data_IF_528939347492
#
_entry.id   IF_528939347492
#
_cell.length_a   1.000
_cell.length_b   1.000
_cell.length_c   1.000
_cell.angle_alpha   90.00
_cell.angle_beta   90.00
_cell.angle_gamma   90.00
#
_symmetry.space_group_name_H-M   'P 1'
#
loop_
_entity.id
_entity.type
_entity.pdbx_description
1 polymer ?
#
# COMPACT_ATOMS: atom_id res chain seq x y z
N UNK A 1 3.18 4.49 -6.10
CA UNK A 1 3.22 3.32 -6.31
C UNK A 1 2.11 2.93 -7.60
N UNK A 2 1.22 3.55 -8.30
CA UNK A 2 0.93 3.86 -9.19
C UNK A 2 1.20 3.89 -10.37
N UNK A 3 2.27 4.39 -10.44
CA UNK A 3 3.01 5.09 -12.00
C UNK A 3 3.91 3.71 -12.25
N UNK A 4 4.78 3.31 -11.44
CA UNK A 4 5.79 1.90 -11.34
C UNK A 4 4.71 1.38 -11.87
N UNK A 5 3.89 0.72 -11.53
CA UNK A 5 2.73 -0.54 -11.49
C UNK A 5 1.99 -0.54 -13.36
N UNK A 6 1.37 0.81 -13.68
CA UNK A 6 0.98 1.18 -15.28
C UNK A 6 2.51 1.23 -15.86
N UNK A 7 3.90 1.34 -15.74
CA UNK A 7 4.98 1.35 -16.45
C UNK A 7 5.24 -0.20 -16.45
N UNK A 8 4.97 -1.24 -15.76
CA UNK A 8 5.25 -2.79 -15.67
C UNK A 8 4.19 -3.72 -17.04
N UNK A 9 2.57 -2.48 -16.73
CA UNK A 9 1.37 -3.06 -17.70
C UNK A 9 1.32 -2.58 -19.15
N UNK A 10 1.97 -0.99 -19.30
CA UNK A 10 3.13 -0.77 -20.77
C UNK A 10 4.17 -1.71 -21.63
N UNK A 11 5.17 -2.28 -20.27
CA UNK A 11 6.34 -3.31 -21.04
C UNK A 11 5.60 -4.62 -21.07
N UNK A 12 4.44 -4.98 -20.62
CA UNK A 12 3.95 -6.20 -21.09
C UNK A 12 3.23 -5.86 -22.18
N UNK A 13 3.11 -4.95 -23.18
CA UNK A 13 1.73 -4.50 -24.21
C UNK A 13 0.89 -4.49 -23.64
N UNK A 14 0.46 -4.13 -22.35
CA UNK A 14 -1.02 -3.58 -22.23
C UNK A 14 -0.96 -1.95 -22.98
N UNK A 15 -2.43 -1.71 -23.76
CA UNK A 15 -2.62 -0.36 -23.71
C UNK A 15 -3.20 0.50 -22.64
N UNK A 16 -2.06 1.49 -21.94
CA UNK A 16 -2.35 2.13 -21.37
C UNK A 16 -2.65 3.24 -21.05
N UNK A 17 -3.72 4.24 -20.35
CA UNK A 17 -4.37 5.15 -20.07
C UNK A 17 -3.72 5.81 -18.84
N UNK A 18 -3.68 6.55 -17.99
CA UNK A 18 -3.20 7.51 -17.14
C UNK A 18 -3.97 8.65 -16.90
N UNK A 19 -4.42 8.85 -15.57
CA UNK A 19 -5.04 9.75 -15.40
C UNK A 19 -4.33 10.19 -14.00
N UNK A 20 -3.95 11.46 -13.35
CA UNK A 20 -4.07 12.25 -12.37
C UNK A 20 -4.42 13.40 -12.47
N UNK A 21 -4.79 14.19 -10.90
CA UNK A 21 -5.41 15.51 -11.00
C UNK A 21 -4.57 16.14 -11.11
N UNK A 22 -3.28 16.25 -11.07
CA UNK A 22 -1.87 17.13 -11.71
C UNK A 22 -1.36 16.38 -13.39
N UNK A 23 -2.50 17.25 -14.17
CA UNK A 23 -2.51 17.06 -15.50
C UNK A 23 -0.76 16.10 -16.10
N UNK A 24 0.30 17.48 -15.01
CA UNK A 24 1.51 17.65 -16.03
C UNK A 24 2.06 16.14 -15.40
N UNK A 25 1.95 15.61 -14.61
CA UNK A 25 2.51 14.26 -14.11
C UNK A 25 1.87 13.12 -14.90
N UNK A 26 0.35 13.27 -15.82
CA UNK A 26 -0.05 12.25 -15.99
C UNK A 26 0.74 12.14 -17.62
N UNK A 27 1.13 13.47 -18.53
CA UNK A 27 2.03 13.90 -19.17
C UNK A 27 3.32 13.60 -19.44
N UNK A 28 3.81 13.64 -18.48
CA UNK A 28 5.35 13.24 -18.14
C UNK A 28 5.69 11.68 -17.92
N UNK A 29 4.51 10.95 -17.71
CA UNK A 29 4.73 9.77 -17.75
C UNK A 29 4.19 8.84 -19.03
N UNK A 30 3.55 9.53 -19.58
CA UNK A 30 2.75 9.69 -21.36
C UNK A 30 4.13 9.66 -21.96
N UNK A 31 4.94 11.02 -22.07
CA UNK A 31 6.19 10.76 -22.76
C UNK A 31 7.48 10.37 -22.45
N UNK A 32 7.70 9.58 -21.09
CA UNK A 32 8.41 8.41 -20.87
C UNK A 32 8.35 6.77 -21.01
N UNK A 33 6.95 6.53 -20.61
CA UNK A 33 6.40 5.02 -21.07
C UNK A 33 5.65 5.00 -22.43
N UNK A 34 4.84 5.64 -22.75
CA UNK A 34 3.93 5.66 -24.10
C UNK A 34 2.64 5.62 -23.58
N UNK A 35 1.63 4.82 -24.15
CA UNK A 35 0.19 5.05 -23.86
C UNK A 35 -0.53 6.35 -23.87
N UNK A 36 -1.32 6.77 -23.05
CA UNK A 36 -2.17 7.96 -23.39
C UNK A 36 -2.83 8.82 -21.86
N UNK A 37 -3.23 9.56 -21.79
CA UNK A 37 -3.91 10.35 -20.35
C UNK A 37 -4.82 10.69 -20.63
N UNK A 38 -6.15 10.64 -19.77
CA UNK A 38 -7.60 11.30 -19.92
C UNK A 38 -7.22 12.69 -18.81
N UNK A 39 -8.35 13.24 -19.10
CA UNK A 39 -8.76 14.40 -18.17
C UNK A 39 -9.17 14.19 -17.04
N UNK A 40 -9.94 13.16 -16.82
CA UNK A 40 -10.76 12.52 -15.73
C UNK A 40 -10.83 11.22 -15.43
N UNK A 41 -11.56 10.88 -14.58
CA UNK A 41 -11.12 9.57 -13.80
C UNK A 41 -12.31 8.71 -15.05
N UNK A 42 -13.63 9.18 -14.95
CA UNK A 42 -14.62 9.17 -15.85
C UNK A 42 -14.27 8.43 -17.11
N UNK A 43 -13.27 9.59 -18.29
CA UNK A 43 -12.89 9.31 -19.24
C UNK A 43 -12.10 8.10 -19.42
N UNK A 44 -11.13 7.74 -18.38
CA UNK A 44 -10.49 6.50 -18.32
C UNK A 44 -11.09 5.16 -18.02
N UNK A 45 -12.51 5.27 -17.13
CA UNK A 45 -13.35 4.35 -17.57
C UNK A 45 -14.15 4.12 -18.88
N UNK A 46 -14.58 5.17 -19.49
CA UNK A 46 -14.81 5.19 -20.49
C UNK A 46 -14.06 4.25 -21.59
N UNK A 47 -12.73 4.50 -21.85
CA UNK A 47 -11.73 3.82 -22.64
C UNK A 47 -10.91 2.46 -22.37
N UNK A 48 -11.20 2.06 -21.03
CA UNK A 48 -10.72 0.87 -20.65
C UNK A 48 -11.56 -0.57 -19.91
N UNK A 49 -11.05 -1.69 -20.32
CA UNK A 49 -11.38 -2.74 -19.59
C UNK A 49 -11.37 -2.87 -18.95
N UNK A 50 -10.26 -2.50 -18.16
CA UNK A 50 -9.99 -2.96 -16.78
C UNK A 50 -9.65 -1.57 -15.76
N UNK A 51 -9.89 -1.02 -15.03
CA UNK A 51 -9.34 0.61 -14.46
C UNK A 51 -8.66 0.56 -13.33
N UNK A 52 -7.35 0.53 -12.97
CA UNK A 52 -6.60 0.50 -11.50
C UNK A 52 -6.56 1.51 -10.66
N UNK A 53 -7.10 1.55 -9.71
CA UNK A 53 -7.06 2.96 -8.89
C UNK A 53 -6.20 2.69 -7.86
N UNK A 54 -5.39 3.86 -7.56
CA UNK A 54 -4.23 3.72 -6.41
C UNK A 54 -4.18 5.28 -5.84
N UNK A 55 -4.66 5.91 -5.12
CA UNK A 55 -5.02 6.95 -4.45
C UNK A 55 -4.58 6.89 -2.97
N UNK A 56 -5.07 8.06 -1.81
CA UNK A 56 -4.22 7.84 -0.85
C UNK A 56 -5.05 7.65 0.79
N UNK A 57 -6.43 7.30 0.10
CA UNK A 57 -7.13 7.63 1.58
C UNK A 57 -8.81 7.23 0.74
N UNK A 58 -9.79 6.76 1.85
CA UNK A 58 -11.25 6.58 1.43
C UNK A 58 -11.89 7.56 0.74
N UNK A 59 -11.72 8.61 1.59
CA UNK A 59 -12.30 9.61 0.54
C UNK A 59 -11.58 10.14 -0.80
N UNK A 60 -10.37 10.09 -0.75
CA UNK A 60 -10.26 10.12 -2.33
C UNK A 60 -10.48 8.86 -3.16
N UNK A 61 -10.82 7.68 -2.35
CA UNK A 61 -10.72 6.73 -3.69
C UNK A 61 -12.19 6.87 -3.55
N UNK A 62 -13.41 7.36 -3.09
CA UNK A 62 -14.73 7.54 -3.12
C UNK A 62 -14.76 8.69 -4.29
N UNK A 63 -14.37 9.62 -4.32
CA UNK A 63 -14.17 10.87 -4.56
C UNK A 63 -13.67 10.63 -6.21
N UNK A 64 -12.56 9.81 -6.62
CA UNK A 64 -12.48 9.21 -7.93
C UNK A 64 -13.09 7.98 -8.34
N UNK A 65 -13.53 7.28 -7.93
CA UNK A 65 -14.55 6.51 -8.11
C UNK A 65 -16.31 6.97 -8.43
N UNK A 66 -16.54 7.14 -7.28
CA UNK A 66 -17.92 7.69 -7.07
C UNK A 66 -18.39 8.90 -7.25
N UNK A 67 -17.34 9.74 -7.33
CA UNK A 67 -17.59 11.24 -8.04
C UNK A 67 -18.76 11.51 -9.47
N UNK A 68 -19.19 12.68 -9.70
CA UNK A 68 -19.81 12.70 -10.76
C UNK A 68 -18.60 12.56 -11.80
N UNK A 69 -17.46 12.75 -12.00
CA UNK A 69 -16.81 12.40 -12.86
C UNK A 69 -15.88 11.43 -12.55
N UNK A 70 -16.13 10.74 -11.88
CA UNK A 70 -15.33 9.11 -11.25
C UNK A 70 -15.52 8.05 -12.55
N UNK A 71 -14.72 7.37 -12.00
CA UNK A 71 -14.70 5.99 -13.11
C UNK A 71 -15.61 5.58 -12.96
N UNK A 72 -16.29 5.04 -12.06
CA UNK A 72 -17.98 4.06 -11.87
C UNK A 72 -18.40 4.81 -13.46
N UNK A 73 -18.85 6.43 -13.21
CA UNK A 73 -19.53 6.92 -14.26
C UNK A 73 -19.56 6.52 -15.67
N UNK A 74 -17.96 6.33 -16.14
CA UNK A 74 -17.65 5.86 -17.69
C UNK A 74 -17.83 4.54 -17.83
N UNK A 75 -17.66 3.47 -16.93
CA UNK A 75 -17.37 1.78 -16.64
C UNK A 75 -18.00 1.43 -18.02
N UNK A 76 -18.29 0.17 -18.15
CA UNK A 76 -19.32 -0.30 -18.59
C UNK A 76 -19.66 -1.94 -18.55
N UNK A 77 -20.39 -2.41 -18.83
CA UNK A 77 -20.81 -3.55 -18.41
C UNK A 77 -19.63 -4.79 -19.07
N UNK A 78 -18.93 -5.55 -17.92
CA UNK A 78 -18.44 -6.57 -18.24
C UNK A 78 -16.90 -6.04 -18.18
N UNK A 79 -16.39 -4.53 -17.72
CA UNK A 79 -15.60 -4.20 -17.28
C UNK A 79 -15.18 -4.37 -15.84
N UNK A 80 -13.54 -4.45 -15.04
CA UNK A 80 -13.37 -4.31 -14.15
C UNK A 80 -12.82 -3.27 -13.43
N UNK A 81 -12.95 -2.98 -11.94
CA UNK A 81 -12.79 -1.98 -11.61
C UNK A 81 -11.83 -2.60 -10.33
N UNK A 82 -10.23 -2.32 -10.46
CA UNK A 82 -9.54 -2.52 -8.85
C UNK A 82 -8.81 -1.52 -8.39
N UNK A 83 -9.07 -1.65 -6.93
CA UNK A 83 -8.51 -0.71 -5.81
C UNK A 83 -7.14 -1.36 -5.05
N UNK A 84 -6.12 -0.54 -5.73
CA UNK A 84 -4.52 -0.99 -5.10
C UNK A 84 -4.84 -0.01 -4.04
N UNK A 85 -5.44 1.00 -3.80
CA UNK A 85 -5.20 1.67 -2.14
C UNK A 85 -5.06 0.85 -1.35
N UNK A 86 -4.45 1.24 -0.36
CA UNK A 86 -5.41 0.81 1.00
C UNK A 86 -6.29 1.59 1.77
N UNK A 87 -7.49 1.36 2.02
CA UNK A 87 -8.42 1.57 2.49
C UNK A 87 -9.01 0.47 3.28
N UNK A 88 -10.25 1.38 3.88
CA UNK A 88 -11.08 0.73 4.47
C UNK A 88 -11.96 -0.69 3.90
N UNK A 89 -12.39 -2.17 4.85
CA UNK A 89 -12.90 -3.03 4.01
C UNK A 89 -14.23 -2.41 4.38
N UNK A 90 -14.90 -1.88 4.77
CA UNK A 90 -16.27 -0.99 4.31
C UNK A 90 -17.00 -0.53 3.02
N UNK A 91 -14.93 0.46 2.99
CA UNK A 91 -15.31 0.98 1.45
C UNK A 91 -14.71 0.17 0.27
N UNK A 92 -14.04 -1.31 0.21
CA UNK A 92 -14.30 -2.05 -0.69
C UNK A 92 -15.73 -2.59 -1.20
N UNK A 93 -16.14 -3.11 0.45
CA UNK A 93 -17.79 -3.59 0.36
C UNK A 93 -18.78 -2.37 -0.87
N UNK A 94 -18.54 -1.00 -0.28
CA UNK A 94 -19.26 -0.46 -0.98
C UNK A 94 -19.23 -0.14 -2.44
N UNK A 95 -18.07 -0.20 -2.61
CA UNK A 95 -17.53 0.00 -4.14
C UNK A 95 -17.67 -1.35 -4.68
N UNK A 96 -17.84 -2.65 -4.25
CA UNK A 96 -18.42 -4.19 -4.79
C UNK A 96 -19.71 -3.55 -5.13
N UNK A 97 -20.65 -3.33 -4.13
CA UNK A 97 -22.18 -3.40 -4.47
C UNK A 97 -22.40 -2.29 -5.23
N UNK A 98 -21.66 -1.07 -5.68
CA UNK A 98 -21.99 -0.10 -6.56
C UNK A 98 -21.43 -0.29 -7.67
N UNK A 99 -20.49 -1.05 -8.10
CA UNK A 99 -20.07 -2.14 -9.40
C UNK A 99 -21.30 -3.10 -10.05
N UNK A 100 -21.52 -3.85 -8.94
CA UNK A 100 -22.28 -4.92 -9.24
C UNK A 100 -23.22 -4.30 -9.45
N UNK A 101 -24.38 -3.35 -9.41
CA UNK A 101 -25.39 -3.01 -9.82
C UNK A 101 -25.17 -2.35 -10.99
N UNK A 102 -24.02 -2.19 -12.16
CA UNK A 102 -23.40 -1.63 -12.87
C UNK A 102 -23.39 -2.84 -13.85
N UNK A 103 -22.84 -4.28 -13.28
CA UNK A 103 -22.46 -5.29 -13.90
C UNK A 103 -21.01 -5.14 -14.33
N UNK A 104 -20.24 -4.51 -13.65
CA UNK A 104 -18.94 -4.24 -13.37
C UNK A 104 -18.70 -5.18 -12.03
N UNK A 105 -17.12 -5.71 -12.61
CA UNK A 105 -15.99 -6.55 -11.98
C UNK A 105 -15.35 -5.48 -10.63
N UNK A 106 -15.18 -6.08 -9.42
CA UNK A 106 -14.64 -5.17 -8.14
C UNK A 106 -13.36 -6.11 -7.71
N UNK A 107 -12.55 -5.47 -7.31
CA UNK A 107 -11.27 -6.30 -6.80
C UNK A 107 -10.98 -5.17 -6.18
N UNK A 108 -10.66 -5.53 -4.48
CA UNK A 108 -9.56 -4.64 -3.57
C UNK A 108 -8.60 -5.43 -3.76
N UNK A 109 -7.60 -5.06 -4.02
CA UNK A 109 -6.17 -5.16 -4.44
C UNK A 109 -5.22 -4.53 -3.38
N UNK A 110 -5.27 -4.18 -2.25
CA UNK A 110 -4.06 -3.59 -1.65
C UNK A 110 -2.85 -4.50 -1.46
N UNK A 111 -1.29 -3.78 -2.28
CA UNK A 111 -0.22 -4.44 -1.91
C UNK A 111 0.59 -3.93 -1.48
N UNK A 112 1.69 -5.05 -1.03
CA UNK A 112 3.20 -4.80 0.03
C UNK A 112 4.02 -5.07 -0.55
N UNK A 113 5.45 -4.35 -0.27
CA UNK A 113 6.65 -4.30 -1.08
C UNK A 113 7.07 -3.27 -1.18
N UNK A 114 6.41 -2.01 -0.80
CA UNK A 114 6.72 -0.45 -0.95
C UNK A 114 7.08 -0.22 -2.11
N UNK A 115 7.74 0.57 -1.88
CA UNK A 115 8.02 1.44 -3.33
C UNK A 115 9.49 0.88 -4.09
N UNK A 116 10.04 -0.34 -3.60
CA UNK A 116 10.82 -0.96 -3.85
C UNK A 116 10.39 -2.18 -5.05
N UNK A 117 9.31 -2.96 -4.07
CA UNK A 117 8.63 -3.74 -4.41
C UNK A 117 7.86 -3.32 -5.88
N UNK A 118 7.75 -1.64 -5.99
CA UNK A 118 6.63 -1.73 -7.00
C UNK A 118 8.01 -1.22 -8.12
N UNK A 119 8.55 -0.40 -8.18
CA UNK A 119 9.85 -0.56 -9.08
C UNK A 119 10.38 -1.93 -9.95
N UNK A 120 10.54 -3.01 -8.70
CA UNK A 120 10.96 -3.81 -9.84
C UNK A 120 10.06 -4.85 -10.24
N UNK A 121 8.71 -4.33 -10.22
CA UNK A 121 7.50 -5.84 -10.37
C UNK A 121 7.31 -6.34 -9.40
N UNK A 122 7.72 -6.56 -8.14
CA UNK A 122 7.57 -7.53 -6.99
C UNK A 122 6.94 -7.40 -6.30
N UNK A 123 5.70 -6.97 -6.31
CA UNK A 123 4.79 -6.63 -5.27
C UNK A 123 4.36 -7.99 -5.06
N UNK A 124 3.59 -7.80 -3.83
CA UNK A 124 2.40 -9.09 -3.29
C UNK A 124 0.99 -8.11 -3.48
N UNK A 125 0.26 -8.64 -3.78
CA UNK A 125 -1.24 -8.54 -4.29
C UNK A 125 -2.29 -8.82 -3.25
N UNK A 126 -2.76 -8.68 -2.16
CA UNK A 126 -3.74 -9.57 -1.49
C UNK A 126 -5.29 -8.76 -2.26
N UNK A 127 -6.05 -9.71 -2.62
CA UNK A 127 -7.35 -9.58 -3.45
C UNK A 127 -8.82 -10.21 -2.55
N UNK A 128 -9.81 -9.02 -2.46
CA UNK A 128 -10.94 -9.57 -2.18
C UNK A 128 -11.57 -9.20 -3.63
N UNK A 129 -12.37 -10.38 -4.05
CA UNK A 129 -13.40 -10.53 -5.15
C UNK A 129 -14.41 -11.37 -4.71
N UNK A 130 -15.51 -10.99 -5.08
CA UNK A 130 -16.62 -12.16 -4.88
C UNK A 130 -16.94 -12.89 -5.68
N UNK A 131 -17.12 -12.29 -6.99
CA UNK A 131 -16.15 -13.61 -8.32
C UNK A 131 -14.98 -14.46 -9.00
N UNK A 132 -15.23 -15.42 -7.98
CA UNK A 132 -14.03 -16.14 -8.27
C UNK A 132 -13.30 -15.87 -10.28
N UNK A 133 -14.54 -15.90 -11.21
CA UNK A 133 -14.25 -15.68 -12.36
C UNK A 133 -13.17 -14.09 -12.80
N UNK A 134 -13.83 -13.16 -12.21
CA UNK A 134 -13.24 -12.03 -11.72
C UNK A 134 -11.66 -11.70 -11.82
N UNK A 135 -11.53 -12.82 -10.69
CA UNK A 135 -10.15 -12.69 -9.94
C UNK A 135 -9.37 -13.56 -10.98
N UNK A 136 -9.71 -14.51 -11.51
CA UNK A 136 -9.34 -15.59 -12.79
C UNK A 136 -8.43 -15.05 -14.12
N UNK A 137 -9.86 -14.32 -14.50
CA UNK A 137 -9.26 -13.08 -15.47
C UNK A 137 -8.31 -11.96 -15.44
N UNK A 138 -8.40 -11.89 -14.34
CA UNK A 138 -7.30 -10.60 -13.78
C UNK A 138 -5.57 -11.23 -13.37
N UNK A 139 -5.66 -12.28 -12.52
CA UNK A 139 -4.79 -13.02 -12.14
C UNK A 139 -3.24 -12.51 -13.50
N UNK A 140 -3.46 -13.31 -14.61
CA UNK A 140 -2.37 -12.70 -15.49
C UNK A 140 -1.91 -11.29 -15.71
N UNK A 141 -2.99 -10.18 -15.46
CA UNK A 141 -3.01 -9.02 -15.15
C UNK A 141 -1.98 -8.48 -14.52
N UNK A 142 -1.71 -9.11 -13.01
CA UNK A 142 -1.14 -8.62 -11.75
C UNK A 142 0.22 -9.16 -11.92
N UNK A 143 0.71 -10.25 -12.66
CA UNK A 143 1.64 -10.91 -12.86
C UNK A 143 2.54 -9.98 -13.76
N UNK A 144 2.58 -8.60 -14.20
CA UNK A 144 2.82 -7.84 -14.72
C UNK A 144 3.96 -7.30 -13.59
N UNK A 145 3.19 -6.68 -12.36
CA UNK A 145 3.99 -5.86 -11.45
C UNK A 145 4.07 -6.41 -9.92
N UNK A 146 3.89 -8.10 -9.99
CA UNK A 146 3.33 -9.31 -8.58
C UNK A 146 3.93 -10.11 -8.56
N UNK A 147 5.01 -10.66 -7.69
CA UNK A 147 5.97 -11.84 -7.34
C UNK A 147 5.04 -12.80 -6.80
N UNK A 148 3.84 -12.55 -6.07
CA UNK A 148 2.34 -13.10 -5.90
C UNK A 148 1.80 -12.43 -5.91
N UNK A 149 0.30 -12.61 -6.20
CA UNK A 149 -0.80 -12.43 -5.94
C UNK A 149 -1.94 -13.91 -5.38
N UNK A 150 -3.00 -13.45 -4.93
CA UNK A 150 -3.93 -14.21 -4.04
C UNK A 150 -5.19 -13.60 -3.49
N UNK A 151 -6.31 -14.76 -4.21
CA UNK A 151 -7.50 -14.13 -3.65
C UNK A 151 -7.88 -14.55 -2.14
N UNK A 152 -8.04 -13.36 -1.37
CA UNK A 152 -8.33 -13.91 0.17
C UNK A 152 -9.69 -14.21 0.89
N UNK A 153 -10.48 -14.06 0.03
CA UNK A 153 -12.12 -14.02 0.34
C UNK A 153 -13.24 -12.95 -0.83
N UNK A 154 -14.06 -12.93 -0.63
CA UNK A 154 -15.15 -11.35 -0.76
C UNK A 154 -14.07 -10.00 -0.50
N UNK A 155 -15.12 -8.86 -1.52
CA UNK A 155 -14.81 -8.14 -1.01
C UNK A 155 -14.29 -7.64 0.02
N UNK A 156 -13.62 -6.89 0.47
CA UNK A 156 -13.18 -6.48 1.33
C UNK A 156 -12.12 -7.34 2.78
N UNK A 157 -11.78 -8.48 1.93
CA UNK A 157 -10.87 -9.64 2.13
C UNK A 157 -9.06 -9.39 2.02
N UNK A 158 -9.29 -8.64 0.73
CA UNK A 158 -7.81 -8.06 0.28
C UNK A 158 -7.07 -6.84 1.30
N UNK A 159 -7.73 -5.85 1.95
CA UNK A 159 -7.90 -4.83 2.69
C UNK A 159 -7.87 -5.09 4.18
N UNK A 160 -8.52 -6.53 5.11
CA UNK A 160 -8.58 -6.83 5.65
C UNK A 160 -7.01 -7.68 6.16
N UNK A 161 -6.77 -8.65 4.84
CA UNK A 161 -5.45 -9.11 4.83
C UNK A 161 -4.32 -8.17 4.86
N UNK A 162 -4.13 -7.06 4.39
CA UNK A 162 -3.22 -6.02 4.07
C UNK A 162 -3.38 -5.26 5.91
N UNK A 163 -4.45 -5.27 5.98
CA UNK A 163 -4.63 -4.64 7.93
C UNK A 163 -3.23 -6.09 8.78
N UNK A 164 -3.85 -6.99 8.94
CA UNK A 164 -3.02 -7.83 9.15
C UNK A 164 -1.28 -7.68 8.99
N UNK A 165 -1.40 -7.71 7.69
CA UNK A 165 0.47 -7.15 7.40
C UNK A 165 0.75 -5.80 7.84
N UNK A 166 0.12 -4.39 8.26
CA UNK A 166 0.16 -3.41 8.89
C UNK A 166 0.48 -3.87 10.36
N UNK A 167 0.00 -4.67 10.96
CA UNK A 167 -0.16 -4.93 12.06
C UNK A 167 1.37 -5.27 12.27
N UNK A 168 1.59 -6.30 11.55
CA UNK A 168 2.45 -6.79 11.85
C UNK A 168 4.01 -6.47 11.87
N UNK A 169 4.06 -5.25 10.43
CA UNK A 169 5.06 -4.69 10.23
C UNK A 169 5.24 -3.55 11.60
N UNK A 170 4.50 -2.79 11.69
CA UNK A 170 4.26 -2.10 13.57
C UNK A 170 4.89 -2.43 14.59
N UNK A 171 4.81 -3.78 14.73
CA UNK A 171 5.33 -4.40 15.98
C UNK A 171 7.26 -4.97 15.56
N UNK A 172 6.87 -5.61 14.27
CA UNK A 172 8.36 -5.97 13.72
C UNK A 172 9.46 -4.61 13.89
N UNK A 173 8.76 -3.45 13.27
CA UNK A 173 9.49 -2.40 13.15
C UNK A 173 10.26 -1.69 14.18
N UNK A 174 8.78 -1.48 15.26
CA UNK A 174 9.32 -0.91 16.23
C UNK A 174 10.45 -2.13 17.64
N UNK A 175 10.32 -2.98 17.78
CA UNK A 175 10.89 -4.26 18.00
C UNK A 175 12.64 -4.19 17.47
N UNK A 176 12.23 -4.31 16.28
CA UNK A 176 13.97 -3.92 15.53
C UNK A 176 14.23 -2.19 15.79
N UNK A 177 13.50 -1.76 15.91
CA UNK A 177 14.50 -0.34 16.56
C UNK A 177 14.68 -0.29 17.67
N UNK A 178 13.88 -0.84 19.20
CA UNK A 178 14.96 -0.95 19.96
C UNK A 178 15.88 -1.71 20.22
N UNK A 179 16.41 -3.02 19.60
CA UNK A 179 17.05 -4.39 19.43
C UNK A 179 18.33 -3.40 18.86
N UNK A 180 18.22 -2.55 17.96
CA UNK A 180 19.37 -1.56 17.02
C UNK A 180 20.12 -1.37 18.05
N UNK A 181 19.25 0.02 18.95
CA UNK A 181 19.49 0.95 20.00
C UNK A 181 20.41 0.19 21.29
N UNK A 182 19.44 -0.60 21.32
CA UNK A 182 20.14 -1.34 22.37
C UNK A 182 21.52 -1.85 21.95
N UNK A 183 21.92 -2.65 20.86
CA UNK A 183 23.05 -3.21 20.43
C UNK A 183 23.83 -1.90 20.71
N UNK A 184 23.73 -0.65 20.21
CA UNK A 184 24.34 -0.06 19.67
C UNK A 184 25.10 1.07 21.36
N UNK A 185 23.85 0.65 22.31
CA UNK A 185 23.95 0.82 23.59
C UNK A 185 25.05 0.05 24.49
N UNK A 186 25.08 -0.98 24.14
CA UNK A 186 25.65 -2.36 24.97
C UNK A 186 27.18 -2.08 24.28
N UNK A 187 27.42 -0.99 22.79
CA UNK A 187 28.68 -1.81 22.22
C UNK A 187 28.93 -2.28 21.39
N UNK A 188 28.01 -3.03 21.01
CA UNK A 188 27.79 -3.87 19.77
C UNK A 188 27.69 -3.04 18.51
N UNK A 189 28.71 -4.01 17.30
CA UNK A 189 28.56 -3.45 15.73
C UNK A 189 27.43 -4.02 15.50
N UNK A 190 26.33 -3.15 15.16
CA UNK A 190 24.74 -3.38 14.84
C UNK A 190 24.75 -3.83 13.18
N UNK A 191 25.57 -3.52 12.64
CA UNK A 191 26.07 -4.15 11.40
C UNK A 191 26.32 -5.66 11.42
N UNK A 192 26.79 -6.05 12.35
CA UNK A 192 27.78 -7.20 12.55
C UNK A 192 26.66 -8.00 13.30
N UNK A 193 25.75 -7.63 14.85
CA UNK A 193 24.44 -8.01 14.95
C UNK A 193 24.02 -8.32 13.86
N UNK A 194 22.89 -7.53 13.20
CA UNK A 194 21.84 -7.76 11.82
C UNK A 194 22.93 -8.59 11.02
N UNK A 195 24.63 -9.04 10.51
CA UNK A 195 24.37 -10.28 9.97
C UNK A 195 24.28 -11.33 10.15
N UNK A 196 24.66 -11.56 11.35
CA UNK A 196 24.48 -12.96 12.38
C UNK A 196 22.49 -13.34 12.87
N UNK A 197 21.76 -11.99 13.22
CA UNK A 197 20.25 -12.92 13.49
C UNK A 197 19.78 -12.69 12.31
N UNK A 198 20.02 -12.28 11.43
CA UNK A 198 19.23 -12.20 10.24
C UNK A 198 19.20 -13.64 9.57
N UNK A 199 20.32 -14.54 10.21
CA UNK A 199 19.75 -15.79 9.64
C UNK A 199 19.39 -16.69 11.01
N UNK A 200 19.17 -16.00 11.59
CA UNK A 200 18.19 -17.17 12.46
C UNK A 200 16.75 -16.31 12.57
N UNK A 201 15.40 -17.10 13.73
CA UNK A 201 14.55 -16.74 14.28
C UNK A 201 14.10 -15.18 14.38
N UNK A 202 14.92 -14.67 14.20
CA UNK A 202 14.69 -12.88 14.25
C UNK A 202 14.20 -12.28 13.01
N UNK A 203 14.91 -12.97 11.75
CA UNK A 203 15.06 -12.39 10.37
C UNK A 203 13.82 -11.86 10.06
N UNK A 204 13.68 -10.90 9.41
CA UNK A 204 12.58 -10.04 8.75
C UNK A 204 12.96 -9.30 7.52
N UNK A 205 12.10 -9.16 6.50
CA UNK A 205 12.49 -8.24 5.65
C UNK A 205 12.73 -6.98 6.05
N UNK A 206 11.95 -5.98 7.09
CA UNK A 206 12.38 -4.79 7.72
C UNK A 206 13.89 -4.89 7.91
N UNK A 207 14.54 -5.87 8.98
CA UNK A 207 15.49 -6.34 9.46
C UNK A 207 16.84 -6.09 8.01
N UNK A 208 17.04 -6.84 6.89
CA UNK A 208 17.53 -6.51 5.90
C UNK A 208 17.58 -5.54 4.87
N UNK A 209 16.35 -4.83 5.34
CA UNK A 209 16.35 -3.64 3.81
C UNK A 209 16.28 -2.55 4.89
N UNK A 210 16.15 -2.24 6.48
CA UNK A 210 15.97 -0.77 6.87
C UNK A 210 16.78 -0.91 8.29
N UNK A 211 17.80 -2.17 8.78
CA UNK A 211 18.73 -2.14 9.50
C UNK A 211 19.95 -0.57 9.38
N UNK A 212 20.38 -0.96 8.40
CA UNK A 212 21.32 -0.11 7.75
C UNK A 212 21.30 1.17 7.44
N UNK A 213 19.82 1.41 7.47
CA UNK A 213 19.42 3.04 7.68
C UNK A 213 18.99 3.69 8.72
N UNK A 214 18.68 2.95 9.60
CA UNK A 214 18.43 2.96 11.00
C UNK A 214 19.69 3.54 11.81
N UNK A 215 20.81 2.14 11.71
CA UNK A 215 22.00 2.70 12.13
C UNK A 215 22.75 4.24 11.93
N UNK A 216 22.65 4.18 10.89
CA UNK A 216 22.43 5.48 10.05
C UNK A 216 21.76 7.06 10.04
N UNK A 217 20.60 6.81 10.58
CA UNK A 217 19.96 7.94 10.93
C UNK A 217 19.45 8.40 9.82
N UNK A 218 19.19 7.63 8.64
CA UNK A 218 18.71 7.93 7.50
C UNK A 218 16.92 7.61 7.12
N UNK A 219 15.80 8.67 6.87
CA UNK A 219 14.71 7.97 6.76
C UNK A 219 13.86 9.16 5.71
N UNK A 220 14.34 9.30 4.69
CA UNK A 220 14.29 10.30 3.77
C UNK A 220 13.62 9.62 2.51
N UNK A 221 13.00 8.57 2.74
CA UNK A 221 12.48 7.27 2.17
C UNK A 221 11.59 6.46 1.78
N UNK A 222 10.86 5.53 1.46
CA UNK A 222 10.27 4.54 1.76
C UNK A 222 8.54 4.65 1.76
N UNK A 223 8.33 4.31 3.35
CA UNK A 223 7.07 4.23 3.53
C UNK A 223 6.94 5.48 4.80
N UNK A 224 5.91 6.54 4.58
CA UNK A 224 6.28 7.53 5.59
C UNK A 224 5.08 7.15 6.22
N UNK A 225 5.65 7.52 7.88
CA UNK A 225 5.38 7.37 9.03
C UNK A 225 3.31 8.10 9.13
N UNK A 226 2.91 9.31 8.42
CA UNK A 226 2.03 9.37 8.33
C UNK A 226 1.23 8.45 7.41
N UNK A 227 1.24 7.97 6.47
CA UNK A 227 0.52 6.84 5.93
C UNK A 227 0.61 5.84 7.18
N UNK A 228 1.82 5.13 7.32
CA UNK A 228 1.40 4.02 8.71
C UNK A 228 0.03 3.95 9.74
N UNK A 229 0.11 5.50 10.41
CA UNK A 229 -0.82 5.95 11.08
C UNK A 229 -2.42 5.73 10.63
N UNK A 230 -2.46 6.12 9.33
CA UNK A 230 -3.24 6.36 8.50
C UNK A 230 -3.90 4.67 8.98
N UNK A 231 -3.12 3.71 8.06
CA UNK A 231 -2.97 2.31 8.04
C UNK A 231 -3.51 1.88 8.94
N UNK A 232 -2.99 2.13 10.40
CA UNK A 232 -3.02 1.60 11.88
C UNK A 232 -4.62 2.16 12.13
N UNK A 233 -4.96 3.45 12.05
CA UNK A 233 -6.18 3.64 12.07
C UNK A 233 -7.38 3.29 11.52
N UNK A 234 -7.41 2.20 10.45
CA UNK A 234 -8.04 1.52 9.78
C UNK A 234 -8.74 -0.13 10.43
N UNK A 235 -7.23 -0.29 11.08
CA UNK A 235 -6.81 -1.44 11.89
C UNK A 235 -7.64 -1.47 13.19
N UNK A 236 -7.90 0.09 13.76
CA UNK A 236 -8.66 0.20 14.68
C UNK A 236 -9.92 0.38 14.93
N UNK A 237 -10.57 1.05 13.86
CA UNK A 237 -12.25 0.83 13.07
C UNK A 237 -12.57 -0.65 12.88
N UNK A 238 -11.50 -1.59 12.30
CA UNK A 238 -11.92 -2.83 12.30
C UNK A 238 -11.76 -3.35 13.17
N UNK A 239 -11.46 -3.05 14.23
CA UNK A 239 -10.74 -3.90 15.85
C UNK A 239 -12.04 -3.98 16.52
N UNK A 240 -12.84 -2.67 16.42
CA UNK A 240 -14.21 -2.19 17.08
C UNK A 240 -15.02 -3.59 16.33
N UNK A 241 -15.17 -3.55 15.46
CA UNK A 241 -16.47 -3.92 14.69
C UNK A 241 -16.02 -5.70 15.11
N UNK A 242 -14.52 -6.32 14.68
CA UNK A 242 -13.99 -8.01 15.16
C UNK A 242 -14.02 -8.29 15.99
N UNK A 243 -13.84 -7.26 17.37
CA UNK A 243 -13.87 -7.16 18.39
C UNK A 243 -12.15 -7.76 19.18
N UNK A 244 -11.52 -7.64 17.82
CA UNK A 244 -9.81 -7.64 18.52
C UNK A 244 -9.58 -6.74 19.29
N UNK A 245 -8.32 -7.31 19.81
CA UNK A 245 -7.63 -6.46 20.94
C UNK A 245 -5.92 -6.22 19.91
N UNK A 246 -5.83 -4.50 19.85
CA UNK A 246 -4.67 -4.39 19.54
C UNK A 246 -3.79 -3.25 20.40
N UNK A 247 -3.68 -3.90 21.67
CA UNK A 247 -2.41 -3.19 22.51
C UNK A 247 -1.54 -2.57 22.03
N UNK A 248 -0.98 -3.64 21.74
CA UNK A 248 0.63 -3.18 20.69
C UNK A 248 0.28 -1.88 19.99
N UNK A 249 -0.27 -3.12 18.98
CA UNK A 249 -0.48 -1.44 18.02
C UNK A 249 -0.64 -0.32 18.48
N UNK A 250 -1.71 0.00 19.18
CA UNK A 250 -1.79 1.33 19.42
C UNK A 250 -0.81 2.26 20.39
N UNK A 251 0.19 1.56 20.82
CA UNK A 251 1.43 2.06 21.98
C UNK A 251 2.28 2.54 20.07
N UNK A 252 2.43 1.47 19.44
CA UNK A 252 3.54 1.95 18.04
C UNK A 252 2.64 3.01 17.43
N UNK A 253 1.58 3.11 17.26
CA UNK A 253 1.13 4.32 16.58
C UNK A 253 1.14 5.64 17.82
N UNK A 254 0.82 5.70 18.85
CA UNK A 254 1.24 6.44 19.71
C UNK A 254 2.98 6.78 19.70
N UNK A 255 3.96 5.81 19.06
CA UNK A 255 5.11 6.21 18.67
C UNK A 255 5.28 7.00 17.45
N UNK A 256 4.59 6.63 16.90
CA UNK A 256 4.45 7.59 15.09
C UNK A 256 3.95 8.55 15.09
N UNK A 257 2.83 8.60 16.66
CA UNK A 257 2.88 10.20 16.58
C UNK A 257 3.56 11.07 16.71
N UNK A 258 4.53 10.50 17.85
CA UNK A 258 5.75 11.39 18.86
C UNK A 258 6.89 11.74 17.14
N UNK A 259 7.00 11.12 16.25
CA UNK A 259 7.41 10.65 15.03
C UNK A 259 7.28 11.98 14.35
N UNK A 260 5.59 11.88 13.91
CA UNK A 260 5.16 13.38 13.30
C UNK A 260 5.43 14.68 13.64
N UNK A 261 5.30 14.74 15.36
CA UNK A 261 6.01 15.96 15.82
C UNK A 261 6.90 16.16 15.92
N UNK A 262 8.29 15.44 15.90
CA UNK A 262 9.27 15.85 15.38
C UNK A 262 9.80 16.63 14.25
N UNK A 263 8.56 16.54 13.03
CA UNK A 263 8.42 16.79 11.98
C UNK A 263 8.62 15.39 10.99
N UNK A 264 8.64 14.32 11.40
CA UNK A 264 9.01 12.83 10.72
C UNK A 264 7.68 12.66 9.46
N UNK A 265 6.52 13.44 9.64
CA UNK A 265 5.40 13.02 9.06
C UNK A 265 5.87 12.12 7.73
N UNK A 266 6.90 12.50 6.80
CA UNK A 266 7.31 11.78 5.58
C UNK A 266 8.54 11.04 5.55
N UNK A 267 8.81 10.89 7.28
CA UNK A 267 10.17 10.18 7.38
C UNK A 267 9.70 8.29 6.55
N UNK A 268 10.39 7.56 6.80
CA UNK A 268 10.38 5.98 6.88
C UNK A 268 9.77 5.25 8.08
N UNK A 269 8.78 4.87 7.78
CA UNK A 269 8.00 3.97 9.51
C UNK A 269 9.38 3.46 10.43
N UNK A 270 10.79 3.27 9.67
CA UNK A 270 11.92 2.76 10.24
C UNK A 270 12.55 4.21 11.54
N UNK A 271 12.08 5.12 11.18
CA UNK A 271 12.18 6.28 12.18
C UNK A 271 11.45 6.31 13.11
N UNK A 272 11.27 5.67 13.88
CA UNK A 272 10.81 5.19 15.20
C UNK A 272 12.36 5.02 15.92
N UNK A 273 13.29 4.15 15.71
CA UNK A 273 14.53 4.68 16.15
C UNK A 273 15.22 5.86 16.48
N UNK A 274 15.10 6.95 15.74
CA UNK A 274 14.92 8.10 16.09
C UNK A 274 14.47 8.54 17.72
N UNK A 275 13.38 8.20 18.12
CA UNK A 275 12.61 8.47 19.51
C UNK A 275 13.67 8.16 20.45
N UNK A 276 14.66 6.98 19.94
CA UNK A 276 15.61 6.24 20.94
C UNK A 276 16.49 6.88 20.68
N UNK A 277 17.45 7.18 19.70
CA UNK A 277 18.68 8.05 19.26
C UNK A 277 18.70 9.57 20.15
N UNK A 278 17.73 10.26 19.44
CA UNK A 278 17.29 11.61 19.71
C UNK A 278 16.00 12.20 20.35
N UNK A 279 15.93 11.44 21.47
CA UNK A 279 14.57 11.54 22.74
C UNK A 279 14.48 13.16 22.85
N UNK A 280 13.15 13.58 22.40
CA UNK A 280 12.29 14.69 22.82
C UNK A 280 12.81 14.83 24.32
N UNK A 281 13.40 16.98 24.22
CA UNK A 281 13.90 17.24 25.59
C UNK A 281 12.66 16.59 26.74
#
# INVERSE_FOLDING_TARGET
>A
MGSPMARHLASKGHDVVVYNRNTEKAKQWVEKNGGSFALTPREVGEQCEIVMVCVGNDNDVRNVVLGADGVLAGLKNGTVLVDHTTASATLARELSAACTAKSVGFIDAPVSGGQAGAENGALTVMCGCDDQKVFDRLRPVFDAYAKACQRMGDAGAGQLTKMVNQICIAGVVSGLAEALNFAMRAGLDADQVVEVISKGAAQSWQMENRSKTMVRDQFEFGFAAEWMRKDLGICFDEAKNSGADLTMTKLVDALYARVIEMGGARWDTSSLMKLLTHPPK
#
